data_IF_793239671501
#
_entry.id   IF_793239671501
#
_cell.length_a   1.000
_cell.length_b   1.000
_cell.length_c   1.000
_cell.angle_alpha   90.00
_cell.angle_beta   90.00
_cell.angle_gamma   90.00
#
_symmetry.space_group_name_H-M   'P 1'
#
loop_
_entity.id
_entity.type
_entity.pdbx_description
1 polymer ?
#
# COMPACT_ATOMS: atom_id res chain seq x y z
N UNK A 1 -2.99 -21.70 8.97
CA UNK A 1 -2.77 -19.93 8.59
C UNK A 1 -2.27 -19.83 7.34
N UNK A 2 -3.43 -19.23 6.68
CA UNK A 2 -3.49 -18.83 5.25
C UNK A 2 -2.79 -17.75 4.89
N UNK A 3 -1.53 -18.29 4.71
CA UNK A 3 -0.29 -17.12 4.83
C UNK A 3 -0.75 -16.70 3.20
N UNK A 4 -0.76 -15.28 2.78
CA UNK A 4 -1.41 -14.44 1.53
C UNK A 4 0.00 -13.65 1.24
N UNK A 5 0.11 -14.21 0.05
CA UNK A 5 1.15 -13.42 -0.78
C UNK A 5 0.69 -11.92 -1.04
N UNK A 6 1.43 -10.81 -0.45
CA UNK A 6 1.10 -9.91 -0.57
C UNK A 6 2.18 -9.12 -1.34
N UNK A 7 1.56 -8.35 -1.93
CA UNK A 7 3.00 -6.93 -3.15
C UNK A 7 2.76 -5.93 -2.08
N UNK A 8 4.01 -5.66 -1.95
CA UNK A 8 4.25 -4.34 -1.17
C UNK A 8 5.24 -3.54 -2.30
N UNK A 9 3.93 -2.64 -2.59
CA UNK A 9 4.13 -1.50 -3.73
C UNK A 9 4.39 -0.37 -3.79
N UNK A 10 5.26 0.24 -4.27
CA UNK A 10 5.70 1.57 -3.92
C UNK A 10 5.36 2.38 -5.22
N UNK A 11 4.80 2.83 -5.67
CA UNK A 11 4.30 3.97 -6.67
C UNK A 11 5.27 5.00 -6.37
N UNK A 12 6.69 5.33 -7.22
CA UNK A 12 7.19 6.75 -7.47
C UNK A 12 7.46 6.98 -8.26
N UNK A 13 7.63 8.55 -8.31
CA UNK A 13 8.00 9.55 -9.36
C UNK A 13 9.16 10.64 -9.34
N UNK A 14 10.17 10.83 -9.83
CA UNK A 14 10.94 11.61 -9.78
C UNK A 14 11.72 12.24 -8.01
N UNK A 15 11.84 10.74 -7.36
CA UNK A 15 12.42 10.54 -5.87
C UNK A 15 13.14 9.50 -6.07
N UNK A 16 14.36 9.22 -7.24
CA UNK A 16 15.41 8.72 -7.01
C UNK A 16 16.42 9.04 -6.50
N UNK A 17 17.03 7.85 -5.59
CA UNK A 17 18.09 8.55 -4.33
C UNK A 17 17.54 8.88 -3.01
N UNK A 18 15.85 8.80 -2.79
CA UNK A 18 14.95 9.30 -2.03
C UNK A 18 14.09 8.28 -1.41
N UNK A 19 13.76 7.18 -1.98
CA UNK A 19 12.90 6.21 -1.74
C UNK A 19 13.52 5.80 -0.54
N UNK A 20 12.87 6.25 0.62
CA UNK A 20 13.32 5.26 1.87
C UNK A 20 12.43 4.24 2.36
N UNK A 21 11.72 3.95 1.56
CA UNK A 21 10.38 3.00 1.54
C UNK A 21 11.06 1.15 1.72
N UNK A 22 12.20 1.55 0.79
CA UNK A 22 12.82 0.22 0.15
C UNK A 22 13.97 -0.62 1.65
N UNK A 23 14.41 0.43 2.61
CA UNK A 23 14.92 -0.03 3.91
C UNK A 23 13.85 -0.74 4.73
N UNK A 24 12.64 -0.34 4.76
CA UNK A 24 11.43 -1.01 5.44
C UNK A 24 11.30 -3.02 4.74
N UNK A 25 11.10 -2.49 4.02
CA UNK A 25 10.56 -3.98 3.18
C UNK A 25 11.38 -4.54 2.09
N UNK A 26 12.56 -5.52 2.15
CA UNK A 26 13.25 -5.92 1.43
C UNK A 26 12.72 -6.78 0.12
N UNK A 27 10.88 -6.93 0.21
CA UNK A 27 10.84 -7.52 -1.09
C UNK A 27 9.61 -6.14 -1.24
N UNK A 28 9.73 -5.14 -1.33
CA UNK A 28 9.23 -3.89 -1.73
C UNK A 28 9.57 -3.68 -3.48
N UNK A 29 8.25 -3.65 -4.33
CA UNK A 29 8.25 -3.31 -5.57
C UNK A 29 7.91 -1.88 -5.87
N UNK A 30 9.00 -1.51 -6.50
CA UNK A 30 8.86 -0.15 -6.83
C UNK A 30 8.79 0.42 -8.47
N UNK A 31 7.68 0.82 -8.61
CA UNK A 31 6.83 1.42 -9.60
C UNK A 31 7.25 2.62 -9.95
N UNK A 32 7.74 2.63 -11.38
CA UNK A 32 8.19 3.55 -12.07
C UNK A 32 8.09 4.09 -13.54
N UNK A 33 7.74 5.24 -14.06
CA UNK A 33 7.79 5.66 -15.37
C UNK A 33 8.70 5.08 -15.92
N UNK A 34 8.82 5.07 -17.37
CA UNK A 34 9.81 4.52 -18.41
C UNK A 34 10.57 5.71 -18.43
N UNK A 35 10.34 6.44 -18.59
CA UNK A 35 11.32 7.66 -18.64
C UNK A 35 12.57 8.02 -17.48
N UNK A 36 11.95 7.14 -16.14
CA UNK A 36 13.41 7.50 -15.16
C UNK A 36 13.56 6.04 -14.85
N UNK A 37 13.29 4.60 -15.38
CA UNK A 37 13.80 3.44 -14.84
C UNK A 37 15.10 3.32 -15.06
N UNK A 38 16.27 3.90 -15.74
CA UNK A 38 17.43 3.61 -15.56
C UNK A 38 17.63 4.67 -14.64
N UNK A 39 17.65 5.35 -14.05
CA UNK A 39 17.94 5.88 -12.81
C UNK A 39 17.61 5.56 -12.03
N UNK A 40 16.10 5.23 -11.48
CA UNK A 40 16.16 3.83 -10.62
C UNK A 40 16.91 2.86 -10.78
N UNK A 41 17.33 1.92 -11.73
CA UNK A 41 17.87 1.01 -11.29
C UNK A 41 19.16 0.96 -11.34
N UNK A 42 19.54 2.32 -11.34
CA UNK A 42 21.51 2.70 -11.10
C UNK A 42 21.07 3.10 -9.43
N UNK A 43 20.46 3.67 -8.98
CA UNK A 43 20.15 4.06 -7.48
C UNK A 43 20.00 3.19 -6.36
N UNK A 44 19.08 2.01 -7.18
CA UNK A 44 17.98 0.63 -6.28
C UNK A 44 18.56 -0.70 -6.94
N UNK A 45 20.20 -0.83 -7.37
CA UNK A 45 20.22 -2.08 -7.93
C UNK A 45 19.90 -3.63 -7.38
N UNK A 46 19.47 -3.25 -5.97
CA UNK A 46 18.96 -4.58 -5.22
C UNK A 46 17.36 -4.93 -5.27
N UNK A 47 16.72 -3.46 -5.70
CA UNK A 47 14.99 -3.59 -5.78
C UNK A 47 14.69 -4.25 -6.73
N UNK A 48 13.15 -4.35 -6.64
CA UNK A 48 12.63 -5.41 -7.74
C UNK A 48 11.96 -3.61 -8.41
N UNK A 49 12.41 -3.48 -9.80
CA UNK A 49 11.65 -2.48 -10.17
C UNK A 49 10.46 -2.73 -11.17
N UNK A 50 9.58 -1.98 -11.76
CA UNK A 50 8.60 -2.59 -12.22
C UNK A 50 8.05 -1.59 -13.29
N UNK A 51 8.23 -1.23 -14.57
CA UNK A 51 7.81 -0.64 -15.16
C UNK A 51 6.54 0.20 -15.69
N UNK A 52 6.30 1.24 -15.18
CA UNK A 52 4.62 2.14 -15.85
C UNK A 52 4.82 2.04 -16.77
N UNK A 53 4.33 1.82 -17.57
CA UNK A 53 4.53 2.20 -19.75
C UNK A 53 2.77 3.02 -19.79
N UNK A 54 2.21 3.06 -18.82
CA UNK A 54 1.05 4.26 -19.54
C UNK A 54 1.05 5.70 -18.94
N UNK A 55 -0.01 5.70 -19.19
CA UNK A 55 -0.23 7.68 -18.97
C UNK A 55 0.04 7.66 -17.72
N UNK A 56 0.80 9.10 -17.72
CA UNK A 56 1.35 9.68 -16.54
C UNK A 56 0.41 10.06 -15.40
N UNK A 57 0.62 9.60 -13.81
CA UNK A 57 0.06 9.89 -13.10
C UNK A 57 -0.56 8.98 -12.04
N UNK A 58 -0.34 9.26 -10.79
CA UNK A 58 -0.56 8.33 -9.90
C UNK A 58 -1.60 7.18 -10.24
N UNK A 59 -3.20 7.41 -10.54
CA UNK A 59 -4.04 6.72 -10.37
C UNK A 59 -3.93 5.80 -11.70
N UNK A 60 -3.20 5.65 -12.92
CA UNK A 60 -2.98 4.91 -13.73
C UNK A 60 -1.69 4.10 -13.51
N UNK A 61 -0.79 4.85 -12.68
CA UNK A 61 0.27 3.91 -12.26
C UNK A 61 -0.02 2.74 -10.97
N UNK A 62 -1.04 3.49 -10.20
CA UNK A 62 -2.43 2.35 -9.35
C UNK A 62 -3.11 1.12 -9.97
N UNK A 63 -3.57 1.04 -11.22
CA UNK A 63 -3.74 0.11 -11.90
C UNK A 63 -3.09 -0.89 -12.48
N UNK A 64 -2.00 -0.40 -13.08
CA UNK A 64 -0.37 -1.14 -13.32
C UNK A 64 -0.16 -1.98 -12.33
N UNK A 65 -0.25 -1.22 -10.64
CA UNK A 65 0.23 -2.39 -9.68
C UNK A 65 -1.10 -3.57 -9.37
N UNK A 66 -2.48 -2.95 -9.55
CA UNK A 66 -3.34 -4.03 -9.41
C UNK A 66 -3.28 -5.12 -11.00
N UNK A 67 -3.36 -4.71 -11.77
CA UNK A 67 -2.68 -5.84 -12.93
C UNK A 67 -1.24 -6.50 -13.05
N UNK A 68 -0.37 -5.97 -12.67
CA UNK A 68 0.60 -6.39 -11.97
C UNK A 68 0.15 -7.99 -10.89
N UNK A 69 -0.40 -7.41 -9.81
CA UNK A 69 -0.99 -8.01 -8.63
C UNK A 69 -1.63 -9.83 -9.16
N UNK A 70 -2.57 -8.93 -9.90
CA UNK A 70 -3.73 -9.99 -10.68
C UNK A 70 -2.41 -11.10 -11.50
N UNK A 71 -1.85 -10.61 -12.38
CA UNK A 71 -0.94 -11.30 -13.61
C UNK A 71 0.23 -12.07 -12.60
N UNK A 72 0.53 -12.04 -11.81
CA UNK A 72 1.82 -12.76 -10.72
C UNK A 72 1.39 -13.19 -9.27
N UNK A 73 -0.13 -13.19 -9.38
CA UNK A 73 -0.74 -14.30 -8.72
C UNK A 73 -0.80 -14.08 -6.85
N UNK A 74 -0.43 -12.73 -6.36
CA UNK A 74 -0.60 -12.34 -5.65
C UNK A 74 -1.60 -11.84 -5.22
N UNK A 75 -2.18 -12.11 -3.69
CA UNK A 75 -3.67 -12.51 -3.24
C UNK A 75 -4.24 -10.87 -2.72
N UNK A 76 -3.27 -9.97 -2.00
CA UNK A 76 -3.61 -8.60 -2.06
C UNK A 76 -1.98 -7.78 -2.72
N UNK A 77 -2.60 -6.17 -2.62
CA UNK A 77 -1.17 -5.46 -3.00
C UNK A 77 -1.49 -4.94 -1.21
N UNK A 78 -0.40 -4.26 -0.88
CA UNK A 78 0.25 -3.38 0.09
C UNK A 78 0.46 -1.91 -0.80
N UNK A 79 0.14 -0.63 -1.11
CA UNK A 79 0.30 0.28 -1.17
C UNK A 79 0.88 1.33 0.09
N UNK A 80 1.97 1.65 -0.44
CA UNK A 80 2.93 2.71 0.62
C UNK A 80 3.75 3.51 -0.48
N UNK A 81 3.42 5.17 0.44
CA UNK A 81 4.43 5.95 -0.34
C UNK A 81 5.65 5.67 -0.37
N UNK A 82 6.37 6.42 -1.27
CA UNK A 82 8.06 6.35 -1.18
C UNK A 82 8.82 6.82 0.07
N UNK A 83 8.06 7.40 1.04
CA UNK A 83 8.40 8.16 2.29
C UNK A 83 8.21 7.39 3.61
N UNK A 84 7.64 6.51 3.40
CA UNK A 84 6.76 5.60 4.03
C UNK A 84 8.09 4.88 5.14
N UNK A 85 7.80 6.00 6.83
CA UNK A 85 8.50 5.95 7.83
C UNK A 85 8.06 4.80 8.32
N UNK A 86 7.11 3.80 8.98
CA UNK A 86 7.01 2.67 9.35
C UNK A 86 5.54 2.91 9.83
N UNK A 87 6.02 1.48 10.88
CA UNK A 87 4.06 1.39 11.74
C UNK A 87 4.12 1.32 12.94
N UNK A 88 3.30 1.76 13.78
CA UNK A 88 3.41 2.03 15.18
C UNK A 88 2.11 0.92 15.96
N UNK A 89 2.63 0.63 16.57
CA UNK A 89 1.02 0.01 18.23
C UNK A 89 0.48 1.50 18.74
N UNK A 90 -0.78 1.72 18.19
CA UNK A 90 -1.60 2.46 19.82
C UNK A 90 -2.19 1.90 20.73
N UNK A 91 -1.00 2.15 21.74
CA UNK A 91 -1.54 1.70 23.05
C UNK A 91 -2.07 2.53 24.21
N UNK A 92 -2.71 2.67 24.51
CA UNK A 92 -2.81 3.57 26.25
C UNK A 92 -2.68 4.80 25.79
N UNK A 93 -2.69 5.63 25.07
CA UNK A 93 -2.53 6.75 24.25
C UNK A 93 -0.94 6.99 23.95
N UNK A 94 -0.16 6.35 23.73
CA UNK A 94 1.12 6.58 23.25
C UNK A 94 1.46 5.55 22.49
N UNK A 95 2.13 5.30 21.33
CA UNK A 95 2.42 4.86 20.06
C UNK A 95 3.85 3.97 20.60
N UNK A 96 4.13 3.26 20.04
CA UNK A 96 5.29 2.20 20.37
C UNK A 96 5.64 1.93 18.63
N UNK A 97 6.68 2.26 18.70
CA UNK A 97 7.50 1.78 16.91
C UNK A 97 7.65 0.63 16.90
N UNK A 98 7.07 -0.12 15.56
CA UNK A 98 7.82 -1.26 15.58
C UNK A 98 8.93 -1.23 14.57
N UNK A 99 10.12 -1.88 15.16
CA UNK A 99 11.34 -1.65 14.82
C UNK A 99 11.61 -2.81 13.62
N UNK A 100 11.01 -4.05 14.12
CA UNK A 100 11.32 -5.22 13.39
C UNK A 100 10.78 -5.03 11.92
N UNK A 101 11.12 -5.58 10.78
CA UNK A 101 10.42 -5.40 9.49
C UNK A 101 9.67 -6.88 9.42
N UNK A 102 10.15 -8.19 9.36
CA UNK A 102 9.38 -9.09 9.85
C UNK A 102 8.01 -8.56 10.42
N UNK A 103 8.16 -7.97 11.45
CA UNK A 103 7.06 -7.37 12.57
C UNK A 103 5.87 -7.00 11.88
N UNK A 104 6.30 -5.76 11.06
CA UNK A 104 5.54 -4.81 9.93
C UNK A 104 4.80 -5.37 9.17
N UNK A 105 5.77 -6.22 8.20
CA UNK A 105 4.65 -7.01 7.46
C UNK A 105 3.83 -8.51 8.17
N UNK A 106 4.62 -9.01 9.15
CA UNK A 106 3.43 -9.64 9.81
C UNK A 106 1.63 -8.90 10.20
N UNK A 107 2.12 -7.63 10.25
CA UNK A 107 1.19 -7.29 10.77
C UNK A 107 0.42 -6.82 9.47
N UNK A 108 1.05 -6.50 8.40
CA UNK A 108 -0.15 -5.99 6.93
C UNK A 108 -0.35 -7.50 6.99
N UNK A 109 -0.18 -8.65 7.17
CA UNK A 109 -0.68 -9.74 6.21
C UNK A 109 -1.81 -10.12 7.78
N UNK A 110 -2.00 -9.66 8.78
CA UNK A 110 -3.23 -10.12 9.49
C UNK A 110 -4.30 -9.10 9.01
N UNK A 111 -3.89 -7.88 8.73
CA UNK A 111 -4.68 -7.04 8.52
C UNK A 111 -5.75 -7.45 7.09
N UNK A 112 -4.96 -7.70 6.10
CA UNK A 112 -5.41 -8.67 4.87
C UNK A 112 -6.03 -9.76 5.26
N UNK A 113 -5.76 -11.17 6.23
CA UNK A 113 -6.57 -11.70 6.74
C UNK A 113 -7.49 -11.27 7.22
N UNK A 114 -7.69 -10.26 8.21
CA UNK A 114 -9.18 -10.27 8.71
C UNK A 114 -9.91 -9.31 7.45
N UNK A 115 -9.59 -8.27 6.94
CA UNK A 115 -10.55 -8.09 5.58
C UNK A 115 -10.85 -8.99 4.70
N UNK A 116 -10.13 -10.13 4.43
CA UNK A 116 -10.64 -11.42 3.63
C UNK A 116 -11.76 -11.82 4.37
N UNK A 117 -11.85 -12.06 5.64
CA UNK A 117 -12.53 -12.97 6.91
C UNK A 117 -13.84 -12.20 6.77
N UNK A 118 -13.79 -10.70 6.83
CA UNK A 118 -14.75 -9.65 7.32
C UNK A 118 -15.83 -9.70 5.25
N UNK A 119 -15.10 -9.92 4.39
CA UNK A 119 -15.27 -9.58 2.95
C UNK A 119 -15.13 -8.63 2.38
N UNK A 120 -14.14 -7.61 3.10
CA UNK A 120 -13.90 -6.57 2.92
C UNK A 120 -12.71 -6.24 1.99
N UNK A 121 -12.91 -6.00 0.59
CA UNK A 121 -11.76 -6.02 -0.22
C UNK A 121 -10.57 -5.13 -0.17
N UNK A 122 -10.88 -4.07 1.29
CA UNK A 122 -9.63 -3.11 1.43
C UNK A 122 -9.34 -3.15 3.03
N UNK A 123 -8.54 -2.69 3.17
CA UNK A 123 -7.51 -3.04 4.52
C UNK A 123 -6.78 -1.16 4.22
N UNK A 124 -7.20 -0.47 5.81
CA UNK A 124 -6.03 0.44 6.23
C UNK A 124 -5.91 0.91 7.04
N UNK A 125 -4.36 1.26 7.30
CA UNK A 125 -3.80 1.65 8.56
C UNK A 125 -4.37 3.23 8.90
N UNK A 126 -4.13 3.72 10.30
CA UNK A 126 -4.64 4.91 10.82
C UNK A 126 -3.53 5.60 10.61
N UNK A 127 -2.92 7.35 10.04
CA UNK A 127 -2.04 7.86 10.00
C UNK A 127 -1.77 8.56 11.58
N UNK A 128 -0.50 8.48 11.96
CA UNK A 128 -0.03 9.64 13.04
C UNK A 128 -2.03 10.70 13.43
N UNK A 129 -1.95 11.76 12.72
CA UNK A 129 -2.54 12.56 12.94
C UNK A 129 -3.87 12.37 13.13
N UNK A 130 -4.50 11.28 13.02
CA UNK A 130 -6.21 10.92 13.13
C UNK A 130 -6.11 9.63 14.44
N UNK A 131 -4.84 9.37 15.14
CA UNK A 131 -4.92 8.74 16.48
C UNK A 131 -5.46 8.86 17.50
N UNK A 132 -6.17 9.93 17.60
CA UNK A 132 -6.81 10.41 18.45
C UNK A 132 -8.68 9.96 18.34
N UNK A 133 -8.43 9.72 17.34
CA UNK A 133 -10.65 9.00 16.89
C UNK A 133 -9.88 7.49 17.20
N UNK A 134 -8.68 6.65 17.72
CA UNK A 134 -9.00 5.41 17.98
C UNK A 134 -9.40 5.45 19.68
N UNK A 135 -10.59 4.27 19.20
CA UNK A 135 -10.64 4.04 20.47
C UNK A 135 -10.34 2.40 21.10
N UNK A 136 -9.68 2.19 22.00
CA UNK A 136 -9.80 0.98 22.31
C UNK A 136 -10.80 -0.21 22.58
N UNK A 137 -11.83 0.01 22.43
CA UNK A 137 -13.08 -1.22 22.17
C UNK A 137 -13.43 -0.91 21.04
N UNK A 138 -13.01 -0.18 20.25
CA UNK A 138 -13.13 -0.34 18.52
C UNK A 138 -11.39 -0.55 17.94
N UNK A 139 -11.64 -1.79 17.92
CA UNK A 139 -9.95 -2.13 17.41
C UNK A 139 -9.50 -2.03 15.90
N UNK A 140 -10.71 -2.35 15.22
CA UNK A 140 -10.84 -1.81 13.49
C UNK A 140 -12.39 -1.43 13.17
N UNK A 141 -12.73 -0.90 12.27
CA UNK A 141 -13.80 0.08 11.86
C UNK A 141 -13.61 -1.13 10.54
N UNK A 142 -15.18 -1.29 10.09
CA UNK A 142 -15.98 -1.16 8.64
C UNK A 142 -16.28 0.24 7.85
N UNK A 143 -16.10 0.96 8.52
CA UNK A 143 -16.45 2.27 7.72
C UNK A 143 -15.30 3.44 7.70
N UNK A 144 -14.96 3.94 7.09
CA UNK A 144 -13.65 5.03 6.56
C UNK A 144 -13.12 5.19 5.26
N UNK A 145 -13.02 5.98 5.74
CA UNK A 145 -12.09 6.34 3.86
C UNK A 145 -10.94 6.04 3.65
N UNK A 146 -10.23 5.79 2.44
CA UNK A 146 -8.69 5.50 2.61
C UNK A 146 -8.12 6.76 2.54
N UNK A 147 -7.10 7.39 4.01
CA UNK A 147 -6.56 8.25 3.89
C UNK A 147 -5.55 7.74 4.49
N UNK A 148 -4.41 8.98 2.97
CA UNK A 148 -2.82 9.27 2.75
C UNK A 148 -2.27 7.05 2.68
N UNK A 149 -1.07 7.48 2.12
CA UNK A 149 0.28 6.58 1.90
C UNK A 149 0.15 5.25 1.98
N UNK A 150 0.00 4.65 2.88
CA UNK A 150 -0.94 3.19 3.10
C UNK A 150 -1.61 2.24 3.22
N UNK A 151 -2.54 1.91 2.41
CA UNK A 151 -3.90 0.57 2.04
C UNK A 151 -3.26 -1.01 1.44
N UNK A 152 -4.05 -1.19 1.90
CA UNK A 152 -4.06 -2.74 0.96
C UNK A 152 -5.28 -2.67 0.92
N UNK A 153 -5.44 -3.95 -0.93
CA UNK A 153 -6.44 -4.16 -1.28
C UNK A 153 -6.32 -5.64 -2.08
N UNK A 154 -7.29 -6.13 -1.78
CA UNK A 154 -7.26 -7.94 -2.05
C UNK A 154 -7.55 -7.54 -3.66
N UNK A 155 -6.99 -8.67 -4.22
CA UNK A 155 -6.52 -8.31 -5.80
C UNK A 155 -7.93 -9.30 -6.52
N UNK A 156 -8.74 -10.08 -5.91
CA UNK A 156 -9.51 -11.05 -6.01
C UNK A 156 -11.09 -10.45 -6.54
N UNK A 157 -11.07 -9.54 -7.33
CA UNK A 157 -11.93 -8.82 -7.69
C UNK A 157 -11.57 -7.79 -9.11
N UNK A 158 -12.87 -7.08 -9.44
CA UNK A 158 -12.25 -6.55 -10.34
C UNK A 158 -12.42 -4.68 -10.45
N UNK A 159 -12.29 -4.65 -8.87
CA UNK A 159 -12.08 -3.38 -8.64
C UNK A 159 -10.54 -2.48 -9.46
N UNK A 160 -10.97 -1.04 -9.83
CA UNK A 160 -10.34 -0.39 -10.89
C UNK A 160 -10.31 0.78 -10.24
N UNK A 161 -8.84 1.73 -10.06
CA UNK A 161 -8.98 3.21 -9.85
C UNK A 161 -9.81 3.72 -11.09
N UNK A 162 -10.61 4.69 -11.33
CA UNK A 162 -11.31 5.30 -12.56
C UNK A 162 -10.11 6.42 -12.74
N UNK A 163 -9.82 6.31 -13.77
CA UNK A 163 -8.31 7.49 -14.36
C UNK A 163 -8.69 8.96 -14.76
N UNK A 164 -10.25 8.94 -14.95
CA UNK A 164 -10.88 10.40 -14.68
C UNK A 164 -10.48 11.08 -13.93
N UNK A 165 -10.13 10.30 -12.63
CA UNK A 165 -9.68 11.29 -11.36
C UNK A 165 -8.28 11.46 -11.11
N UNK A 166 -7.48 12.44 -11.23
CA UNK A 166 -6.48 12.84 -10.55
C UNK A 166 -6.27 13.09 -9.49
N UNK A 167 -7.10 13.50 -8.60
CA UNK A 167 -6.64 13.37 -7.30
C UNK A 167 -7.92 12.86 -6.88
N UNK A 168 -8.18 12.02 -5.64
CA UNK A 168 -9.28 11.64 -4.62
C UNK A 168 -9.94 10.19 -5.04
N UNK A 169 -8.69 9.82 -6.12
CA UNK A 169 -9.41 7.83 -6.67
C UNK A 169 -9.12 7.33 -5.22
N UNK A 170 -8.66 7.76 -4.25
CA UNK A 170 -8.80 7.02 -2.91
C UNK A 170 -10.16 6.88 -2.46
N UNK A 171 -11.24 7.86 -2.77
CA UNK A 171 -11.89 8.14 -2.63
C UNK A 171 -13.01 7.38 -3.24
N UNK A 172 -12.60 7.19 -4.65
CA UNK A 172 -13.45 6.90 -5.44
C UNK A 172 -13.30 5.41 -4.91
N UNK A 173 -13.02 4.93 -5.05
CA UNK A 173 -11.90 3.24 -4.50
C UNK A 173 -12.85 3.00 -3.28
N UNK A 174 -13.09 3.75 -2.24
CA UNK A 174 -13.65 3.27 -1.00
C UNK A 174 -15.61 3.36 -1.37
N UNK A 175 -16.21 4.30 -2.51
CA UNK A 175 -17.17 4.26 -3.24
C UNK A 175 -17.41 3.07 -3.77
N UNK A 176 -16.61 2.87 -4.66
CA UNK A 176 -16.44 1.23 -5.38
C UNK A 176 -16.66 -0.15 -4.18
N UNK A 177 -16.25 -0.11 -3.05
CA UNK A 177 -16.33 -1.05 -2.16
C UNK A 177 -17.39 -0.76 -1.03
N UNK A 178 -18.18 -0.10 -0.99
CA UNK A 178 -19.50 0.04 -0.26
C UNK A 178 -21.12 -0.52 -0.71
#
# INVERSE_FOLDING_TARGET
ITNLNILIAVPTYKRAGQVSTVDLFDNAVLFVDTEELELYRAEYPNARIVEHAGDKGLTPKLNTILDYARKHHYDAIFKVDDDFEGMAYFAEGYTDRISDKVRIYQVIERMAVMAKDSGSPLFVTAGIPDIRRYKRSEPFSLFGTLKIGAYGLLVDNDLHFDERFLMKQDIDMCLQVL
#
